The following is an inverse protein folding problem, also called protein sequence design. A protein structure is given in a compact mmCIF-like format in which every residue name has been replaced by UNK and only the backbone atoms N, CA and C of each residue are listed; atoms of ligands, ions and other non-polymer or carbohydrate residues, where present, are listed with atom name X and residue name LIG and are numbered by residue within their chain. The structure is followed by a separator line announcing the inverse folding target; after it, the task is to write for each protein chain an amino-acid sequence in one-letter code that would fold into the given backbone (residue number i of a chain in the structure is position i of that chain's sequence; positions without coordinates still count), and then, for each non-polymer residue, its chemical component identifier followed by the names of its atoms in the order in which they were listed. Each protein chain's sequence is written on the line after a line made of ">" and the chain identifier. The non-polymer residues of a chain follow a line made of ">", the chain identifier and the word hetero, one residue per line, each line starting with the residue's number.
data_IF_358351064729
#
_entry.id   IF_358351064729
#
_cell.length_a   1.000
_cell.length_b   1.000
_cell.length_c   1.000
_cell.angle_alpha   90.00
_cell.angle_beta   90.00
_cell.angle_gamma   90.00
#
_symmetry.space_group_name_H-M   'P 1'
#
loop_
_entity.id
_entity.type
_entity.pdbx_description
1 polymer ?
#
# COMPACT_ATOMS: atom_id res chain seq x y z
N UNK A 1 -51.51 -29.70 2.55
CA UNK A 1 -50.99 -29.74 3.49
C UNK A 1 -49.34 -29.11 2.94
N UNK A 2 -49.02 -27.48 3.32
CA UNK A 2 -47.88 -27.03 3.86
C UNK A 2 -47.09 -27.10 2.60
N UNK A 3 -46.98 -25.69 1.96
CA UNK A 3 -45.89 -24.94 1.42
C UNK A 3 -44.15 -24.98 1.33
N UNK A 4 -43.44 -24.23 0.39
CA UNK A 4 -42.28 -23.49 1.02
C UNK A 4 -41.09 -24.59 0.47
N UNK A 5 -40.19 -24.03 -0.40
CA UNK A 5 -39.59 -22.95 -1.03
C UNK A 5 -38.86 -23.20 -2.56
N UNK A 6 -38.92 -21.95 -3.21
CA UNK A 6 -38.68 -21.29 -4.62
C UNK A 6 -37.44 -20.69 -4.27
N UNK A 7 -36.16 -21.14 -4.32
CA UNK A 7 -35.04 -20.14 -4.72
C UNK A 7 -34.09 -19.93 -5.81
N UNK A 8 -34.56 -19.53 -6.58
CA UNK A 8 -34.10 -18.73 -7.98
C UNK A 8 -32.79 -18.04 -7.49
N UNK A 9 -31.67 -17.72 -8.47
CA UNK A 9 -31.33 -16.74 -8.53
C UNK A 9 -29.87 -16.57 -8.45
N UNK A 10 -29.07 -16.80 -9.77
CA UNK A 10 -28.73 -16.19 -11.01
C UNK A 10 -28.91 -15.47 -11.60
N UNK A 11 -28.95 -14.26 -11.62
CA UNK A 11 -28.78 -13.30 -12.44
C UNK A 11 -27.84 -12.11 -12.05
N UNK A 12 -26.52 -12.38 -13.01
CA UNK A 12 -25.54 -11.17 -12.72
C UNK A 12 -26.30 -9.46 -13.64
N UNK A 13 -27.00 -8.74 -13.05
CA UNK A 13 -27.29 -7.73 -13.68
C UNK A 13 -26.07 -6.53 -13.49
N UNK A 14 -25.25 -6.46 -14.36
CA UNK A 14 -24.15 -5.34 -15.05
C UNK A 14 -25.05 -3.88 -15.54
N UNK A 15 -24.62 -3.05 -14.55
CA UNK A 15 -25.65 -1.83 -14.45
C UNK A 15 -24.82 -0.81 -14.63
N UNK A 16 -24.25 -0.28 -15.37
CA UNK A 16 -23.06 0.85 -15.82
C UNK A 16 -23.90 2.07 -15.58
N UNK A 17 -23.57 2.68 -14.35
CA UNK A 17 -24.15 3.98 -14.25
C UNK A 17 -23.40 5.12 -14.68
N UNK A 18 -24.37 5.50 -15.71
CA UNK A 18 -23.89 6.95 -16.33
C UNK A 18 -24.62 8.10 -15.01
N UNK A 19 -24.17 9.31 -15.32
CA UNK A 19 -24.04 10.30 -14.69
C UNK A 19 -25.67 10.64 -14.35
N UNK A 20 -26.37 10.52 -12.95
CA UNK A 20 -27.19 12.00 -12.36
C UNK A 20 -26.88 12.28 -10.93
N UNK A 21 -26.65 13.41 -10.95
CA UNK A 21 -26.72 14.12 -9.67
C UNK A 21 -27.71 14.01 -8.31
N UNK A 22 -28.17 13.11 -7.81
CA UNK A 22 -29.26 13.54 -6.58
C UNK A 22 -28.73 12.88 -5.43
N UNK A 23 -28.49 13.27 -4.47
CA UNK A 23 -28.05 12.39 -3.07
C UNK A 23 -29.51 11.29 -2.50
N UNK A 24 -29.34 10.02 -3.04
CA UNK A 24 -30.06 9.73 -2.72
C UNK A 24 -29.36 8.62 -0.83
N UNK A 25 -30.38 9.13 0.08
CA UNK A 25 -29.94 8.55 1.56
C UNK A 25 -30.76 6.70 1.30
N UNK A 26 -29.57 5.94 1.13
CA UNK A 26 -29.47 4.28 1.59
C UNK A 26 -29.17 4.23 3.20
N UNK A 27 -30.81 4.24 3.84
CA UNK A 27 -30.52 3.51 4.83
C UNK A 27 -30.51 2.33 4.45
N UNK A 28 -29.41 1.11 5.19
CA UNK A 28 -29.04 -0.41 5.22
C UNK A 28 -29.44 -0.10 6.46
N UNK A 29 -30.32 -1.32 7.06
CA UNK A 29 -30.46 -1.67 8.45
C UNK A 29 -29.74 -3.32 8.41
N UNK A 30 -28.61 -3.82 9.08
CA UNK A 30 -28.14 -4.68 9.38
C UNK A 30 -28.33 -4.95 10.98
N UNK A 31 -29.53 -5.61 11.31
CA UNK A 31 -29.09 -6.16 12.81
C UNK A 31 -28.39 -7.05 13.09
N UNK A 32 -27.11 -7.28 13.77
CA UNK A 32 -26.21 -8.75 14.13
C UNK A 32 -26.33 -7.98 15.75
N UNK A 33 -26.74 -8.92 16.51
CA UNK A 33 -26.83 -8.29 17.57
C UNK A 33 -25.09 -9.50 18.39
N UNK A 34 -24.08 -9.06 18.50
CA UNK A 34 -23.12 -9.68 19.38
C UNK A 34 -22.43 -8.15 19.52
N UNK A 35 -22.85 -8.20 21.41
CA UNK A 35 -22.65 -7.89 22.65
C UNK A 35 -21.05 -8.44 22.80
N UNK A 36 -20.26 -7.45 22.10
CA UNK A 36 -18.78 -7.00 22.72
C UNK A 36 -18.46 -5.87 23.14
N UNK A 37 -18.48 -4.89 23.57
CA UNK A 37 -18.43 -3.55 24.08
C UNK A 37 -16.68 -3.59 23.71
N UNK A 38 -16.63 -3.66 22.39
CA UNK A 38 -15.48 -2.87 21.86
C UNK A 38 -15.62 -1.61 21.84
N UNK A 39 -14.64 -0.65 21.65
CA UNK A 39 -14.58 1.06 21.97
C UNK A 39 -15.80 1.58 21.44
N UNK A 40 -16.57 2.00 22.05
CA UNK A 40 -17.85 3.10 21.42
C UNK A 40 -17.24 4.24 20.66
N UNK A 41 -17.30 3.86 19.20
CA UNK A 41 -16.71 4.75 18.05
C UNK A 41 -17.11 6.12 18.79
N UNK A 42 -17.55 6.93 18.98
CA UNK A 42 -17.80 8.06 19.55
C UNK A 42 -18.13 9.14 17.91
N UNK A 43 -19.77 8.91 18.19
CA UNK A 43 -20.20 9.90 16.82
C UNK A 43 -19.57 11.15 16.40
N UNK A 44 -18.88 11.09 15.83
CA UNK A 44 -18.08 12.81 15.57
C UNK A 44 -16.39 13.17 14.66
N UNK A 45 -15.79 11.93 15.06
CA UNK A 45 -15.06 12.04 14.28
C UNK A 45 -13.93 10.72 13.81
N UNK A 46 -14.55 9.83 12.73
CA UNK A 46 -13.75 8.96 12.16
C UNK A 46 -12.15 9.35 11.52
N UNK A 47 -11.42 9.21 12.59
CA UNK A 47 -9.56 9.24 12.43
C UNK A 47 -8.84 8.44 11.67
N UNK A 48 -9.15 8.88 10.30
CA UNK A 48 -8.41 7.58 9.16
C UNK A 48 -6.70 7.94 9.15
N UNK A 49 -6.05 7.06 9.78
CA UNK A 49 -4.45 6.92 9.33
C UNK A 49 -4.36 6.26 7.86
N UNK A 50 -3.89 7.11 7.30
CA UNK A 50 -2.89 6.08 6.10
C UNK A 50 -1.68 5.71 6.39
N UNK A 51 -1.30 4.35 5.88
CA UNK A 51 0.28 3.71 5.92
C UNK A 51 0.54 3.69 5.10
N UNK A 52 1.63 4.04 4.36
CA UNK A 52 2.15 3.72 3.35
C UNK A 52 3.67 3.05 3.49
N UNK A 53 3.72 2.14 2.96
CA UNK A 53 5.11 0.96 3.36
C UNK A 53 5.58 0.24 1.62
N UNK A 54 7.00 0.30 2.30
CA UNK A 54 7.43 -0.30 1.24
C UNK A 54 8.53 -1.47 1.93
N UNK A 55 8.78 -2.32 1.28
CA UNK A 55 9.90 -3.71 2.18
C UNK A 55 10.77 -4.28 0.67
N UNK A 56 11.68 -4.64 0.99
CA UNK A 56 12.78 -5.31 0.17
C UNK A 56 12.57 -4.65 -1.43
N UNK A 57 13.51 -3.49 -0.96
CA UNK A 57 13.56 -2.24 -2.26
C UNK A 57 14.55 -3.58 -2.96
N UNK A 58 15.40 -3.88 -2.42
CA UNK A 58 16.91 -5.05 -3.43
C UNK A 58 17.36 -3.79 -4.04
N UNK A 59 17.87 -2.42 -4.12
CA UNK A 59 18.12 -1.53 -4.69
C UNK A 59 17.56 -1.68 -6.24
N UNK A 60 16.33 -1.67 -6.01
CA UNK A 60 15.51 -1.53 -7.38
C UNK A 60 15.45 0.02 -7.75
N UNK A 61 17.21 0.61 -7.45
CA UNK A 61 16.31 2.23 -7.41
C UNK A 61 15.72 2.78 -8.98
N UNK A 62 16.11 2.85 -10.15
CA UNK A 62 15.04 2.69 -11.03
C UNK A 62 14.64 1.48 -11.52
N UNK A 63 13.75 2.27 -12.72
CA UNK A 63 12.62 1.19 -12.92
C UNK A 63 13.08 -0.16 -13.62
N UNK A 64 12.50 -1.16 -13.49
CA UNK A 64 12.75 -1.78 -14.34
C UNK A 64 11.80 -2.42 -14.79
N UNK A 65 11.96 -3.65 -16.35
CA UNK A 65 10.51 -4.13 -16.61
C UNK A 65 10.36 -5.55 -16.10
N UNK A 66 9.50 -5.78 -16.31
CA UNK A 66 8.83 -7.21 -15.56
C UNK A 66 7.47 -7.84 -16.18
N UNK A 67 7.75 -8.98 -16.06
CA UNK A 67 5.79 -9.59 -16.72
C UNK A 67 5.23 -9.42 -15.36
N UNK A 68 3.80 -8.77 -15.84
CA UNK A 68 2.33 -8.72 -14.72
C UNK A 68 1.44 -9.65 -14.88
N UNK A 69 0.60 -10.27 -14.79
CA UNK A 69 -0.39 -10.69 -14.87
C UNK A 69 -1.94 -9.98 -14.92
N UNK A 70 -2.36 -9.36 -15.88
CA UNK A 70 -3.83 -8.67 -15.45
C UNK A 70 -4.90 -9.54 -16.63
N UNK A 71 -5.86 -10.20 -16.02
CA UNK A 71 -6.97 -10.70 -16.36
C UNK A 71 -6.23 -12.01 -16.79
N UNK A 72 -5.43 -12.78 -16.27
CA UNK A 72 -5.26 -13.53 -16.88
C UNK A 72 -3.74 -14.08 -17.42
N UNK A 73 -3.38 -12.95 -18.51
CA UNK A 73 -2.41 -12.72 -19.14
C UNK A 73 -1.01 -11.77 -18.76
N UNK A 74 0.00 -12.21 -19.16
CA UNK A 74 1.36 -11.89 -18.98
C UNK A 74 1.54 -10.71 -19.54
N UNK A 75 1.63 -9.42 -19.54
CA UNK A 75 1.59 -8.52 -19.50
C UNK A 75 2.99 -7.74 -19.27
N UNK A 76 4.37 -7.46 -19.90
CA UNK A 76 5.46 -6.20 -19.91
C UNK A 76 5.13 -5.36 -19.40
N UNK A 77 5.43 -4.53 -18.47
CA UNK A 77 5.47 -3.70 -17.95
C UNK A 77 6.67 -2.89 -17.07
N UNK A 78 7.09 -1.78 -17.09
CA UNK A 78 8.01 -1.01 -16.25
C UNK A 78 7.59 -0.39 -14.83
N UNK A 79 7.78 -1.35 -13.91
CA UNK A 79 7.24 -0.84 -12.88
C UNK A 79 8.49 -0.62 -11.65
N UNK A 80 8.74 -0.30 -10.08
CA UNK A 80 9.50 -0.12 -9.63
C UNK A 80 9.99 1.57 -9.09
N UNK A 81 11.23 1.55 -8.57
CA UNK A 81 12.11 2.96 -9.14
C UNK A 81 11.75 3.83 -8.06
N UNK A 82 12.58 4.46 -6.95
CA UNK A 82 12.21 5.46 -5.89
C UNK A 82 12.00 6.32 -6.41
N UNK A 83 12.03 7.28 -7.32
CA UNK A 83 11.10 8.08 -8.03
C UNK A 83 9.92 8.06 -8.27
N UNK A 84 9.66 7.01 -8.59
CA UNK A 84 7.82 6.94 -8.72
C UNK A 84 7.40 6.77 -7.06
N UNK A 85 8.05 6.13 -6.44
CA UNK A 85 7.62 6.05 -4.77
C UNK A 85 7.47 6.80 -3.81
N UNK A 86 8.83 8.40 -4.45
CA UNK A 86 9.33 9.56 -3.97
C UNK A 86 7.57 10.15 -4.46
N UNK A 87 7.44 10.37 -5.87
CA UNK A 87 6.34 11.31 -5.98
C UNK A 87 4.79 10.39 -5.76
N UNK A 88 4.62 9.18 -5.28
CA UNK A 88 3.33 8.94 -4.84
C UNK A 88 3.13 9.25 -3.26
N UNK A 89 4.42 8.83 -2.23
CA UNK A 89 5.07 9.69 -1.25
C UNK A 89 3.76 11.04 -0.89
N UNK A 90 4.91 11.59 -2.28
CA UNK A 90 4.44 13.11 -1.84
C UNK A 90 2.94 13.53 -2.35
N UNK A 91 2.35 12.63 -3.31
CA UNK A 91 1.15 13.04 -4.01
C UNK A 91 -0.01 12.36 -2.69
N UNK A 92 0.13 11.39 -2.10
CA UNK A 92 -0.73 11.02 -0.83
C UNK A 92 -0.24 11.94 0.36
N UNK A 93 0.80 12.55 0.68
CA UNK A 93 1.05 13.09 1.96
C UNK A 93 0.06 14.82 1.71
N UNK A 94 0.50 15.14 0.37
CA UNK A 94 -0.50 16.40 -0.03
C UNK A 94 -2.09 16.42 -0.07
N UNK A 95 -2.32 14.57 -0.29
CA UNK A 95 -4.25 14.50 -0.83
C UNK A 95 -4.70 14.11 0.61
N UNK A 96 -4.13 14.06 2.16
CA UNK A 96 -4.63 13.52 2.82
C UNK A 96 -3.77 14.36 3.96
N UNK A 97 -4.70 13.83 5.22
CA UNK A 97 -4.08 15.18 6.41
C UNK A 97 -3.43 14.23 7.46
N UNK A 98 -3.40 12.69 7.53
CA UNK A 98 -2.62 11.86 8.24
C UNK A 98 -2.13 10.39 7.85
N UNK A 99 -1.09 10.59 6.85
CA UNK A 99 -0.15 9.43 6.27
C UNK A 99 1.48 9.45 7.11
N UNK A 100 1.45 8.23 6.98
CA UNK A 100 3.05 7.99 7.45
C UNK A 100 3.30 7.01 6.04
N UNK A 101 4.42 7.28 6.00
CA UNK A 101 5.55 6.37 5.27
C UNK A 101 6.59 6.14 5.85
N UNK A 102 7.00 4.26 5.56
CA UNK A 102 7.97 4.01 6.03
C UNK A 102 8.58 2.80 5.57
N UNK A 103 9.71 2.32 5.94
CA UNK A 103 10.10 0.69 5.07
C UNK A 103 10.61 0.17 6.01
N UNK A 104 10.26 -1.12 5.64
CA UNK A 104 10.94 -1.87 6.71
C UNK A 104 12.43 -3.07 6.41
N UNK A 105 13.04 -2.80 5.65
CA UNK A 105 14.41 -3.03 5.08
C UNK A 105 14.37 -3.94 4.34
N UNK A 106 15.45 -4.47 4.08
CA UNK A 106 16.18 -5.40 2.80
C UNK A 106 16.50 -4.86 1.67
N UNK A 107 16.11 -3.09 1.80
CA UNK A 107 16.71 -2.93 0.68
C UNK A 107 18.24 -2.58 0.33
N UNK A 108 19.35 -2.67 1.02
CA UNK A 108 20.66 -3.05 0.63
C UNK A 108 20.74 -4.23 -0.41
N UNK A 109 20.28 -4.47 -1.57
CA UNK A 109 21.06 -5.87 -2.28
C UNK A 109 20.98 -5.34 -3.86
N UNK A 110 22.14 -5.91 -4.44
CA UNK A 110 22.30 -6.05 -5.73
C UNK A 110 23.24 -5.09 -6.20
N UNK A 111 23.16 -4.70 -7.59
CA UNK A 111 24.42 -3.75 -8.43
C UNK A 111 24.65 -2.68 -7.63
N UNK A 112 23.54 -1.54 -7.72
CA UNK A 112 23.76 -0.71 -6.81
C UNK A 112 24.13 -0.39 -5.18
N UNK A 113 23.60 -0.96 -4.98
CA UNK A 113 24.14 -1.60 -3.35
C UNK A 113 25.94 -1.85 -4.01
N UNK A 114 26.15 -2.98 -4.23
CA UNK A 114 27.92 -2.98 -4.40
C UNK A 114 28.21 -1.80 -4.98
N UNK A 115 27.60 -0.81 -5.43
CA UNK A 115 28.34 0.34 -6.58
C UNK A 115 28.48 1.67 -5.10
N UNK A 116 27.55 2.12 -4.34
CA UNK A 116 27.31 2.87 -3.77
C UNK A 116 27.18 2.73 -2.04
N UNK A 117 27.42 1.42 -2.04
CA UNK A 117 27.29 1.25 -0.46
C UNK A 117 25.77 1.58 0.21
N UNK A 118 24.38 1.52 -0.67
CA UNK A 118 23.35 1.68 0.35
C UNK A 118 23.04 3.20 0.48
N UNK A 119 24.50 4.34 0.15
CA UNK A 119 23.88 5.48 0.42
C UNK A 119 23.00 6.67 -0.17
N UNK A 120 22.57 5.87 -1.32
CA UNK A 120 21.25 6.10 -2.57
C UNK A 120 19.98 5.93 -1.73
N UNK A 121 20.17 4.51 -0.69
CA UNK A 121 18.93 4.25 -0.34
C UNK A 121 18.44 5.26 0.84
N UNK A 122 19.61 5.14 1.66
CA UNK A 122 19.65 5.69 3.02
C UNK A 122 18.97 7.60 2.49
N UNK A 123 20.08 8.27 2.04
CA UNK A 123 19.77 9.60 1.18
C UNK A 123 18.21 9.71 1.02
N UNK A 124 17.76 8.33 0.57
CA UNK A 124 16.21 8.53 -0.08
C UNK A 124 15.60 8.54 0.78
N UNK A 125 15.56 7.52 1.95
CA UNK A 125 14.74 7.18 2.84
C UNK A 125 14.63 8.63 3.80
N UNK A 126 15.73 9.39 4.44
CA UNK A 126 15.56 10.56 5.25
C UNK A 126 14.89 11.41 4.46
N UNK A 127 15.13 11.70 3.15
CA UNK A 127 14.00 12.34 2.68
C UNK A 127 12.84 12.46 2.49
N UNK A 128 11.71 11.24 2.78
CA UNK A 128 10.91 10.72 2.20
C UNK A 128 10.16 10.08 3.63
N UNK A 129 10.59 9.52 4.22
CA UNK A 129 9.71 8.65 5.40
C UNK A 129 9.98 9.04 6.65
N UNK A 130 9.08 8.73 7.31
CA UNK A 130 8.96 9.26 8.58
C UNK A 130 9.91 8.33 9.56
N UNK A 131 9.96 6.83 9.12
CA UNK A 131 10.70 5.89 10.03
C UNK A 131 11.19 5.14 8.78
N UNK A 132 12.60 4.75 9.29
CA UNK A 132 12.63 3.05 8.36
C UNK A 132 13.84 2.28 9.19
N UNK A 133 14.06 1.31 8.94
CA UNK A 133 14.53 0.33 9.83
C UNK A 133 15.22 -0.75 9.14
N UNK A 134 17.03 -1.11 9.31
CA UNK A 134 17.56 -2.02 8.39
C UNK A 134 16.45 -3.46 8.26
N UNK A 135 16.62 -4.06 7.47
CA UNK A 135 16.34 -5.96 7.72
C UNK A 135 17.67 -6.63 8.01
N UNK A 136 18.14 -7.53 7.22
CA UNK A 136 18.90 -8.76 7.02
C UNK A 136 20.05 -8.01 6.48
N UNK A 137 19.53 -7.79 5.03
CA UNK A 137 20.82 -7.08 4.05
C UNK A 137 21.44 -6.46 4.06
N UNK A 138 20.99 -5.21 4.88
CA UNK A 138 21.85 -3.77 5.31
C UNK A 138 23.14 -4.34 5.54
N UNK A 139 23.15 -5.56 6.39
CA UNK A 139 24.55 -6.23 7.13
C UNK A 139 25.53 -6.58 6.24
N UNK A 140 24.72 -7.30 5.10
CA UNK A 140 25.38 -8.19 3.79
C UNK A 140 27.30 -8.19 3.78
N UNK A 141 27.52 -6.92 3.91
CA UNK A 141 28.96 -5.94 3.85
C UNK A 141 29.62 -6.02 4.96
N UNK A 142 28.87 -5.82 5.88
CA UNK A 142 29.28 -5.99 7.76
C UNK A 142 28.65 -4.63 8.40
N UNK A 143 28.63 -4.57 9.13
CA UNK A 143 28.36 -3.08 10.33
C UNK A 143 28.74 -1.85 9.99
N UNK A 144 29.87 -2.31 9.39
CA UNK A 144 30.67 -0.67 9.00
C UNK A 144 30.27 -0.20 8.36
N UNK A 145 29.90 -0.92 6.64
CA UNK A 145 29.35 -0.34 6.03
C UNK A 145 28.28 -0.09 5.97
N UNK A 146 26.87 -0.67 6.78
CA UNK A 146 26.04 -0.19 7.60
C UNK A 146 26.43 1.05 7.57
N UNK A 147 26.73 1.26 8.83
CA UNK A 147 26.99 2.62 9.03
C UNK A 147 27.70 3.67 8.73
N UNK A 148 28.24 3.54 7.98
CA UNK A 148 28.90 4.96 6.65
C UNK A 148 27.57 5.07 5.87
N UNK A 149 26.50 3.93 5.46
CA UNK A 149 25.31 4.17 5.01
C UNK A 149 24.44 5.55 5.81
N UNK A 150 24.38 5.67 7.06
CA UNK A 150 23.67 6.12 7.74
C UNK A 150 24.02 7.64 7.75
#
# INVERSE_FOLDING_TARGET
>A
MKRKNLFKGLIVLAIVFSLSLLPVKLSVNTSIASQSEGPRLVEGYLRYLTILTTSDLQSQITEFETKIRIGGEKVKKTVGGIARIGYLVKKFKKSRKRVLFMTSGDDFLGPFFRAFKGIPETLFWDMIADAWTPGNHEFDQGPEVFGEAL
#
